data_IF_033170699260
#
_entry.id   IF_033170699260
#
_cell.length_a   1.000
_cell.length_b   1.000
_cell.length_c   1.000
_cell.angle_alpha   90.00
_cell.angle_beta   90.00
_cell.angle_gamma   90.00
#
_symmetry.space_group_name_H-M   'P 1'
#
loop_
_entity.id
_entity.type
_entity.pdbx_description
1 polymer ?
#
# COMPACT_ATOMS: atom_id res chain seq x y z
N UNK A 1 12.40 39.66 17.85
CA UNK A 1 12.33 38.44 17.48
C UNK A 1 13.43 37.56 17.23
N UNK A 2 14.06 36.95 17.88
CA UNK A 2 15.39 36.05 17.84
C UNK A 2 15.48 35.29 16.59
N UNK A 3 16.65 35.81 15.65
CA UNK A 3 16.04 34.69 14.27
C UNK A 3 16.23 33.52 14.65
N UNK A 4 16.90 32.90 15.78
CA UNK A 4 17.13 31.39 15.71
C UNK A 4 15.31 30.64 15.71
N UNK A 5 14.73 31.62 16.30
CA UNK A 5 13.28 31.27 16.39
C UNK A 5 12.45 31.30 15.12
N UNK A 6 12.35 32.15 14.60
CA UNK A 6 12.27 32.24 13.09
C UNK A 6 12.61 31.20 11.63
N UNK A 7 13.82 30.74 12.14
CA UNK A 7 14.72 29.51 11.37
C UNK A 7 14.03 28.18 11.50
N UNK A 8 13.52 28.34 12.92
CA UNK A 8 13.21 26.85 13.35
C UNK A 8 11.99 26.75 13.23
N UNK A 9 11.17 27.98 13.07
CA UNK A 9 9.63 27.69 12.62
C UNK A 9 9.47 27.47 10.80
N UNK A 10 10.07 27.98 9.99
CA UNK A 10 10.25 28.19 8.62
C UNK A 10 10.79 26.44 8.66
N UNK A 11 11.93 25.94 9.20
CA UNK A 11 11.82 24.28 8.96
C UNK A 11 10.83 23.53 9.75
N UNK A 12 10.27 23.94 10.38
CA UNK A 12 9.13 23.00 11.06
C UNK A 12 7.93 23.51 9.88
N UNK A 13 7.57 24.40 9.12
CA UNK A 13 6.49 24.63 7.89
C UNK A 13 6.80 23.63 7.12
N UNK A 14 8.04 23.61 6.34
CA UNK A 14 9.16 22.81 5.28
C UNK A 14 8.69 21.60 5.41
N UNK A 15 9.46 21.01 7.12
CA UNK A 15 9.16 19.46 7.22
C UNK A 15 7.10 19.10 7.52
N UNK A 16 5.93 19.94 7.48
CA UNK A 16 4.65 19.98 7.65
C UNK A 16 4.79 19.77 6.49
N UNK A 17 4.98 20.10 5.13
CA UNK A 17 4.15 20.65 4.25
C UNK A 17 5.06 19.19 3.34
N UNK A 18 6.33 18.53 3.76
CA UNK A 18 7.08 17.83 2.88
C UNK A 18 6.11 16.71 3.60
N UNK A 19 6.04 16.04 4.68
CA UNK A 19 5.24 15.23 5.58
C UNK A 19 3.48 14.83 4.44
N UNK A 20 2.68 16.05 4.25
CA UNK A 20 1.73 16.21 3.75
C UNK A 20 1.66 15.32 2.21
N UNK A 21 2.82 15.80 1.68
CA UNK A 21 2.69 15.14 0.15
C UNK A 21 3.74 13.92 -0.11
N UNK A 22 4.12 13.63 1.21
CA UNK A 22 4.95 12.51 1.14
C UNK A 22 4.28 10.86 0.36
N UNK A 23 4.92 10.59 -0.47
CA UNK A 23 4.76 9.17 -1.47
C UNK A 23 4.41 8.08 -0.17
N UNK A 24 3.40 6.84 -0.75
CA UNK A 24 3.68 6.08 0.00
C UNK A 24 5.42 4.96 0.06
N UNK A 25 6.11 5.21 1.02
CA UNK A 25 6.83 4.37 1.09
C UNK A 25 7.33 3.08 1.95
N UNK A 26 8.60 1.83 1.61
CA UNK A 26 8.29 1.06 2.69
C UNK A 26 8.44 1.08 3.80
N UNK A 27 8.67 2.32 4.43
CA UNK A 27 8.71 3.44 5.92
C UNK A 27 7.59 3.93 6.04
N UNK A 28 6.24 4.00 5.50
CA UNK A 28 4.73 3.81 5.40
C UNK A 28 3.93 3.75 6.57
N UNK A 29 3.59 4.29 7.79
CA UNK A 29 3.19 3.74 8.66
C UNK A 29 1.52 4.10 8.14
N UNK A 30 0.72 3.05 8.04
CA UNK A 30 -0.86 3.02 7.91
C UNK A 30 -1.84 3.15 8.93
N UNK A 31 -2.33 4.36 9.42
CA UNK A 31 -3.42 4.27 10.37
C UNK A 31 -4.24 3.51 10.21
N UNK A 32 -4.62 2.61 11.74
CA UNK A 32 -5.69 1.63 11.72
C UNK A 32 -5.35 0.41 10.45
N UNK A 33 -4.29 0.06 9.41
CA UNK A 33 -4.14 -0.85 8.59
C UNK A 33 -2.71 -1.41 8.60
N UNK A 34 -2.50 -1.60 7.44
CA UNK A 34 -0.95 -2.32 7.71
C UNK A 34 -0.43 -2.25 5.87
N UNK A 35 1.13 -1.71 5.86
CA UNK A 35 1.66 -1.89 4.81
C UNK A 35 1.50 -3.24 3.63
N UNK A 36 1.48 -2.94 2.89
CA UNK A 36 1.60 -3.61 1.11
C UNK A 36 2.39 -3.48 0.08
N UNK A 37 3.33 -4.68 -0.28
CA UNK A 37 3.50 -4.03 -1.47
C UNK A 37 2.78 -5.10 -2.83
N UNK A 38 2.97 -4.02 -3.76
CA UNK A 38 2.72 -4.53 -5.31
C UNK A 38 3.82 -4.49 -5.91
N UNK A 39 3.89 -5.13 -7.32
CA UNK A 39 5.11 -5.30 -8.50
C UNK A 39 5.87 -4.21 -8.52
N UNK A 40 5.48 -2.46 -8.00
CA UNK A 40 6.30 -1.39 -8.41
C UNK A 40 5.77 0.01 -7.53
N UNK A 41 4.67 -0.38 -6.56
CA UNK A 41 4.01 0.36 -5.62
C UNK A 41 3.78 -0.33 -4.31
N UNK A 42 3.82 0.63 -2.97
CA UNK A 42 3.41 0.15 -1.42
C UNK A 42 2.20 1.12 -1.23
N UNK A 43 1.11 0.06 -0.74
CA UNK A 43 -0.17 0.68 -0.38
C UNK A 43 -0.58 0.32 1.18
N UNK A 44 -1.69 1.26 1.71
CA UNK A 44 -2.05 0.56 3.28
C UNK A 44 -3.01 0.01 2.49
N UNK A 45 -3.59 -1.26 3.20
CA UNK A 45 -4.59 -1.91 3.57
C UNK A 45 -5.37 -1.62 4.88
N UNK A 46 -6.18 -1.91 4.93
CA UNK A 46 -7.30 -1.52 6.14
C UNK A 46 -7.47 -2.75 7.27
N UNK A 47 -7.58 -2.66 8.29
CA UNK A 47 -7.97 -3.93 9.35
C UNK A 47 -9.35 -3.99 8.93
N UNK A 48 -10.11 -5.52 9.11
CA UNK A 48 -11.28 -5.50 9.19
C UNK A 48 -11.97 -4.57 9.72
N UNK A 49 -13.24 -4.15 9.31
CA UNK A 49 -14.30 -2.87 9.76
C UNK A 49 -14.14 -1.46 9.32
N UNK A 50 -12.54 -1.56 8.75
CA UNK A 50 -12.21 -0.15 8.45
C UNK A 50 -11.93 -0.19 6.83
N UNK A 51 -11.92 1.30 6.42
CA UNK A 51 -12.32 1.95 4.87
C UNK A 51 -11.35 2.53 4.47
N UNK A 52 -10.48 2.83 3.78
CA UNK A 52 -9.54 4.12 3.31
C UNK A 52 -10.14 5.55 3.44
N UNK A 53 -9.72 6.28 4.34
CA UNK A 53 -10.25 7.58 4.18
C UNK A 53 -9.28 8.56 3.22
N UNK A 54 -8.12 7.93 3.43
CA UNK A 54 -7.08 8.89 2.32
C UNK A 54 -5.96 7.77 2.26
N UNK A 55 -4.38 7.90 1.33
CA UNK A 55 -3.48 7.09 0.52
C UNK A 55 -3.33 5.95 1.82
N UNK A 56 -2.98 7.10 3.25
CA UNK A 56 -2.22 6.25 4.76
C UNK A 56 -3.18 5.93 6.43
N UNK A 57 -4.36 6.17 5.80
CA UNK A 57 -5.29 6.25 6.93
C UNK A 57 -6.66 5.51 6.57
N UNK A 58 -6.72 4.73 7.94
CA UNK A 58 -8.25 3.51 7.66
C UNK A 58 -9.12 4.62 8.75
N UNK A 59 -10.25 4.66 8.63
CA UNK A 59 -11.34 4.80 9.32
C UNK A 59 -12.84 3.88 9.23
N UNK A 60 -13.33 3.43 10.76
CA UNK A 60 -14.41 3.00 10.90
C UNK A 60 -15.23 3.11 9.46
N UNK A 61 -15.67 1.60 9.13
CA UNK A 61 -16.97 1.85 8.27
C UNK A 61 -18.03 2.19 9.13
N UNK A 62 -18.57 3.21 8.51
CA UNK A 62 -20.20 3.78 9.04
C UNK A 62 -21.12 3.43 7.75
N UNK A 63 -22.59 2.40 8.66
CA UNK A 63 -23.88 2.48 7.59
C UNK A 63 -24.65 4.32 7.92
N UNK A 64 -24.86 4.30 6.43
CA UNK A 64 -25.17 5.99 6.66
C UNK A 64 -26.85 6.36 6.75
N UNK A 65 -27.36 4.73 7.16
CA UNK A 65 -28.82 4.93 7.33
C UNK A 65 -28.53 4.81 9.07
N UNK A 66 -27.58 4.89 10.00
CA UNK A 66 -27.34 5.44 11.02
C UNK A 66 -27.10 6.73 11.75
N UNK A 67 -27.70 7.26 12.61
CA UNK A 67 -27.98 8.51 12.80
C UNK A 67 -26.50 9.39 13.01
N UNK A 68 -26.39 10.20 13.06
CA UNK A 68 -24.68 10.92 12.87
C UNK A 68 -23.76 10.87 11.98
N UNK A 69 -24.09 9.35 10.66
CA UNK A 69 -23.25 8.98 10.04
C UNK A 69 -22.64 9.79 8.92
N UNK A 70 -23.20 11.41 8.71
CA UNK A 70 -23.21 12.20 8.12
C UNK A 70 -21.56 12.95 8.00
N UNK A 71 -21.31 12.86 6.77
CA UNK A 71 -19.30 13.18 6.55
C UNK A 71 -18.57 11.87 7.06
N UNK A 72 -18.89 10.78 7.69
CA UNK A 72 -18.57 9.48 7.71
C UNK A 72 -17.78 8.45 6.63
N UNK A 73 -16.87 8.12 7.15
CA UNK A 73 -16.36 6.91 5.95
C UNK A 73 -17.58 5.89 5.53
N UNK A 74 -18.00 5.34 4.87
CA UNK A 74 -18.53 4.32 4.58
C UNK A 74 -18.23 3.34 3.01
N UNK A 75 -17.21 3.53 2.53
CA UNK A 75 -16.42 2.59 1.83
C UNK A 75 -15.05 3.42 1.64
N UNK A 76 -14.28 2.87 1.28
CA UNK A 76 -13.31 3.34 0.66
C UNK A 76 -13.04 4.23 -0.37
N UNK A 77 -12.46 5.59 0.10
CA UNK A 77 -12.43 6.94 -0.48
C UNK A 77 -13.86 7.41 -0.77
N UNK A 78 -14.92 7.17 0.44
CA UNK A 78 -16.11 7.53 0.19
C UNK A 78 -16.72 7.80 1.68
N UNK A 79 -17.93 8.52 1.76
CA UNK A 79 -18.40 9.37 2.90
C UNK A 79 -19.91 9.41 2.96
N UNK A 80 -20.58 9.27 4.01
CA UNK A 80 -21.89 9.89 3.78
C UNK A 80 -22.75 10.46 3.79
N UNK A 81 -23.01 11.23 2.69
CA UNK A 81 -23.97 12.55 2.30
C UNK A 81 -25.14 12.49 2.10
N UNK A 82 -25.96 13.32 3.04
CA UNK A 82 -27.09 14.11 2.80
C UNK A 82 -27.45 14.43 1.62
N UNK A 83 -28.34 13.88 1.12
CA UNK A 83 -29.07 14.59 -0.33
C UNK A 83 -30.37 15.13 -0.23
N UNK A 84 -30.39 16.47 -0.85
CA UNK A 84 -31.94 17.10 -0.75
C UNK A 84 -32.00 17.46 -1.94
N UNK A 85 -33.44 17.10 -2.66
CA UNK A 85 -33.68 17.15 -3.88
C UNK A 85 -34.70 17.43 -3.77
N UNK A 86 -34.93 18.70 -4.63
CA UNK A 86 -36.39 19.62 -4.51
C UNK A 86 -36.97 19.83 -2.97
N UNK A 87 -35.86 20.18 -2.43
CA UNK A 87 -36.57 20.66 -0.78
C UNK A 87 -36.75 19.35 0.20
N UNK A 88 -36.85 18.36 -0.51
CA UNK A 88 -37.05 16.67 0.20
C UNK A 88 -35.46 16.61 0.54
N UNK A 89 -35.67 15.49 1.70
CA UNK A 89 -34.75 15.33 2.45
C UNK A 89 -34.49 13.42 1.48
N UNK A 90 -33.51 13.13 1.26
CA UNK A 90 -33.22 11.97 0.81
C UNK A 90 -32.48 11.17 1.96
N UNK A 91 -32.92 9.79 2.21
CA UNK A 91 -31.96 8.99 2.32
C UNK A 91 -30.86 9.26 2.81
N UNK A 92 -29.49 9.43 3.16
CA UNK A 92 -27.88 9.48 2.99
C UNK A 92 -27.86 8.53 2.22
N UNK A 93 -26.66 8.37 1.71
CA UNK A 93 -26.69 7.48 0.65
C UNK A 93 -24.30 7.67 0.83
N UNK A 94 -23.87 6.48 0.76
CA UNK A 94 -22.81 6.74 0.68
C UNK A 94 -21.97 7.46 -0.82
N UNK A 95 -21.09 8.39 -0.66
CA UNK A 95 -21.09 8.64 -2.20
C UNK A 95 -18.98 9.30 -2.11
N UNK A 96 -18.47 9.29 -3.27
CA UNK A 96 -17.15 8.92 -3.34
C UNK A 96 -16.65 10.60 -3.08
N UNK A 97 -15.76 10.68 -2.06
CA UNK A 97 -14.78 11.85 -2.38
C UNK A 97 -14.75 12.88 -3.26
N UNK A 98 -14.42 14.15 -3.55
CA UNK A 98 -13.95 15.15 -4.25
C UNK A 98 -12.60 14.41 -4.57
N UNK A 99 -12.75 14.32 -6.01
CA UNK A 99 -11.02 13.43 -7.03
C UNK A 99 -11.45 12.25 -6.69
N UNK A 100 -12.69 11.50 -6.68
CA UNK A 100 -12.76 9.74 -6.85
C UNK A 100 -14.16 9.76 -7.85
N UNK A 101 -14.38 9.15 -8.50
CA UNK A 101 -15.19 8.67 -9.29
C UNK A 101 -15.65 7.36 -9.17
N UNK A 102 -17.09 6.97 -9.18
CA UNK A 102 -17.78 5.63 -8.82
C UNK A 102 -17.44 4.53 -9.74
N UNK A 103 -16.57 3.00 -10.37
CA UNK A 103 -16.95 2.89 -10.86
C UNK A 103 -17.11 1.09 -10.16
N UNK A 104 -17.68 0.62 -10.29
CA UNK A 104 -18.66 -0.68 -10.28
C UNK A 104 -18.47 -0.73 -8.42
N UNK A 105 -19.23 0.28 -7.46
CA UNK A 105 -19.39 0.21 -6.59
C UNK A 105 -18.04 0.43 -5.19
N UNK A 106 -16.80 0.84 -6.44
CA UNK A 106 -15.59 1.37 -5.80
C UNK A 106 -15.33 2.75 -6.17
N UNK A 107 -14.88 3.53 -5.12
CA UNK A 107 -14.68 4.63 -5.85
C UNK A 107 -13.06 4.53 -5.94
N UNK A 108 -12.94 5.28 -7.41
CA UNK A 108 -11.47 5.25 -7.74
C UNK A 108 -11.09 6.39 -8.13
N UNK A 109 -9.84 6.94 -7.86
CA UNK A 109 -9.11 8.24 -8.05
C UNK A 109 -9.82 8.68 -9.69
N UNK A 110 -10.40 9.72 -9.89
CA UNK A 110 -10.89 10.16 -11.30
C UNK A 110 -9.96 9.94 -12.23
N UNK A 111 -8.81 9.90 -11.73
CA UNK A 111 -7.49 10.15 -13.72
C UNK A 111 -7.32 8.47 -13.69
N UNK A 112 -7.99 7.52 -12.64
CA UNK A 112 -7.90 6.25 -12.96
C UNK A 112 -9.08 5.20 -13.90
N UNK A 113 -10.20 6.77 -13.62
CA UNK A 113 -11.42 6.31 -14.50
C UNK A 113 -11.47 5.51 -15.68
N UNK A 114 -10.77 5.55 -16.89
CA UNK A 114 -10.21 5.11 -17.57
C UNK A 114 -8.88 4.44 -18.33
N UNK A 115 -8.17 3.88 -17.19
CA UNK A 115 -6.80 3.63 -17.11
C UNK A 115 -6.92 2.09 -16.64
N UNK A 116 -6.67 1.54 -17.77
CA UNK A 116 -6.77 -0.89 -17.79
C UNK A 116 -6.01 -0.94 -17.41
N UNK A 117 -5.70 -1.45 -16.38
CA UNK A 117 -4.30 -2.11 -15.82
C UNK A 117 -4.49 -3.71 -16.05
N UNK A 118 -5.45 -4.89 -16.20
CA UNK A 118 -5.47 -6.05 -16.57
C UNK A 118 -4.87 -6.34 -15.39
N UNK A 119 -4.00 -7.42 -14.64
CA UNK A 119 -3.82 -7.86 -13.58
C UNK A 119 -2.78 -6.96 -12.68
N UNK A 120 -3.66 -6.00 -12.54
CA UNK A 120 -3.39 -4.97 -11.08
C UNK A 120 -4.33 -3.91 -11.49
N UNK A 121 -3.95 -2.69 -10.83
CA UNK A 121 -4.75 -1.73 -10.54
C UNK A 121 -4.08 -0.34 -11.15
N UNK A 122 -4.89 0.35 -11.33
CA UNK A 122 -4.43 2.18 -11.55
C UNK A 122 -3.92 3.07 -10.13
N UNK A 123 -2.67 3.66 -9.83
CA UNK A 123 -1.73 4.26 -8.88
C UNK A 123 -1.72 5.35 -9.79
N UNK A 124 -1.58 6.47 -8.52
CA UNK A 124 -1.75 7.59 -9.00
C UNK A 124 0.10 8.26 -8.83
N UNK A 125 0.37 8.80 -9.60
CA UNK A 125 1.88 8.99 -9.61
C UNK A 125 2.44 10.12 -8.97
N UNK A 126 3.29 9.69 -7.79
CA UNK A 126 3.46 10.47 -6.45
C UNK A 126 4.23 11.93 -7.16
N UNK A 127 4.59 11.88 -8.77
CA UNK A 127 5.60 13.03 -9.50
C UNK A 127 4.26 14.16 -10.37
N UNK A 128 3.70 13.70 -10.33
CA UNK A 128 2.54 14.22 -11.06
C UNK A 128 0.95 14.27 -10.12
N UNK A 129 0.51 15.27 -10.37
CA UNK A 129 -1.14 16.00 -9.95
C UNK A 129 -1.91 14.74 -10.94
N UNK A 130 -1.67 14.59 -12.08
CA UNK A 130 -2.69 14.03 -13.18
C UNK A 130 -2.23 12.97 -14.20
N UNK A 131 -1.30 12.27 -13.54
CA UNK A 131 -0.66 11.19 -14.39
C UNK A 131 -1.44 10.14 -13.29
N UNK A 132 -1.29 9.13 -14.02
CA UNK A 132 -1.72 7.50 -13.31
C UNK A 132 -0.85 6.67 -14.16
N UNK A 133 -0.55 5.14 -13.50
CA UNK A 133 0.08 4.03 -13.97
C UNK A 133 -0.47 2.76 -13.38
N UNK A 134 -0.12 1.84 -14.00
CA UNK A 134 -0.42 0.37 -13.62
C UNK A 134 0.79 0.09 -12.60
N UNK A 135 0.00 -0.39 -11.60
CA UNK A 135 0.76 -1.72 -10.41
C UNK A 135 0.48 -2.78 -10.64
N UNK A 136 1.11 -3.97 -10.99
CA UNK A 136 0.78 -5.75 -11.27
C UNK A 136 0.95 -6.25 -9.48
N UNK A 137 -0.31 -7.31 -9.65
CA UNK A 137 -0.14 -8.32 -9.12
C UNK A 137 1.08 -8.68 -8.91
N UNK A 138 1.71 -9.10 -7.65
CA UNK A 138 2.68 -9.75 -7.58
C UNK A 138 2.97 -11.20 -8.09
N UNK A 139 4.14 -11.26 -9.30
CA UNK A 139 4.33 -12.73 -10.58
C UNK A 139 3.95 -12.09 -11.90
N UNK A 140 3.34 -10.90 -11.84
CA UNK A 140 3.08 -10.26 -13.06
C UNK A 140 4.07 -8.54 -12.70
N UNK A 141 4.44 -8.18 -14.33
CA UNK A 141 5.12 -7.01 -14.47
C UNK A 141 4.40 -6.27 -15.46
N UNK A 142 4.19 -4.89 -15.53
CA UNK A 142 4.64 -4.26 -17.19
C UNK A 142 4.81 -4.39 -18.25
N UNK A 143 4.05 -4.13 -19.16
CA UNK A 143 4.38 -4.82 -20.51
C UNK A 143 4.76 -3.43 -20.99
N UNK A 144 5.10 -3.20 -22.57
CA UNK A 144 5.87 -2.42 -23.25
C UNK A 144 4.66 -0.82 -23.22
N UNK A 145 2.84 -1.48 -23.48
CA UNK A 145 2.25 -0.14 -23.06
C UNK A 145 1.90 0.48 -21.72
N UNK A 146 2.75 -0.31 -20.98
CA UNK A 146 2.45 -0.37 -19.06
C UNK A 146 1.01 -0.57 -18.36
N UNK A 147 0.72 -1.93 -18.92
CA UNK A 147 -0.28 -2.84 -18.92
C UNK A 147 -0.18 -4.06 -17.98
N UNK A 148 -0.72 -4.67 -16.97
CA UNK A 148 0.41 -5.97 -16.08
C UNK A 148 -0.47 -6.97 -16.88
N UNK A 149 0.46 -7.34 -17.97
CA UNK A 149 0.37 -8.41 -18.71
C UNK A 149 1.43 -9.46 -18.60
N UNK A 150 2.45 -9.27 -18.45
CA UNK A 150 3.62 -10.13 -18.69
C UNK A 150 4.03 -10.56 -17.42
N UNK A 151 4.45 -11.95 -17.09
CA UNK A 151 4.88 -12.76 -16.26
C UNK A 151 6.18 -11.96 -15.73
N UNK A 152 6.40 -11.66 -14.10
CA UNK A 152 7.71 -11.08 -13.78
C UNK A 152 7.67 -11.30 -12.51
N UNK A 153 8.88 -11.58 -11.87
CA UNK A 153 9.33 -11.89 -10.37
C UNK A 153 9.42 -10.33 -10.30
N UNK A 154 8.67 -9.87 -8.44
CA UNK A 154 9.36 -8.90 -7.86
C UNK A 154 9.84 -9.45 -6.73
N UNK A 155 10.82 -8.76 -6.01
CA UNK A 155 11.35 -9.59 -4.65
C UNK A 155 10.82 -8.46 -3.57
N UNK A 156 10.61 -9.17 -2.17
CA UNK A 156 9.72 -8.54 -1.37
C UNK A 156 10.75 -7.34 -0.70
N UNK A 157 10.04 -6.19 -0.81
CA UNK A 157 11.27 -5.14 -0.03
C UNK A 157 10.44 -4.54 1.72
N UNK A 158 9.44 -5.20 2.03
CA UNK A 158 8.89 -4.89 2.95
C UNK A 158 9.50 -5.09 4.46
N UNK A 159 9.66 -3.93 5.05
CA UNK A 159 10.31 -4.06 6.41
C UNK A 159 9.70 -4.77 7.59
N UNK A 160 9.82 -5.95 7.79
CA UNK A 160 9.40 -6.94 8.49
C UNK A 160 9.53 -7.13 9.92
N UNK A 161 8.74 -6.83 11.16
CA UNK A 161 9.19 -6.82 12.05
C UNK A 161 10.62 -8.48 12.96
N UNK A 162 10.65 -8.86 13.61
CA UNK A 162 12.03 -9.71 13.83
C UNK A 162 11.45 -10.95 13.62
N UNK A 163 9.53 -11.02 14.59
CA UNK A 163 9.37 -11.82 14.53
C UNK A 163 8.12 -12.47 13.47
N UNK A 164 8.21 -11.31 12.37
CA UNK A 164 7.20 -11.70 11.04
C UNK A 164 8.36 -12.04 9.84
N UNK A 165 7.45 -12.41 8.56
CA UNK A 165 7.91 -12.73 7.11
C UNK A 165 7.32 -12.05 6.85
N UNK A 166 8.25 -11.43 5.16
CA UNK A 166 6.75 -11.06 4.55
C UNK A 166 6.49 -12.50 3.60
N UNK A 167 5.31 -12.08 3.23
CA UNK A 167 4.52 -13.56 2.98
C UNK A 167 3.78 -12.90 1.49
N UNK A 168 3.34 -13.62 0.47
CA UNK A 168 2.78 -13.43 -0.71
C UNK A 168 1.28 -13.84 -0.40
N UNK A 169 0.23 -13.08 -0.24
CA UNK A 169 -0.88 -13.50 0.23
C UNK A 169 -1.77 -12.91 -0.80
N UNK A 170 -2.20 -13.34 -1.93
CA UNK A 170 -3.15 -13.44 -2.92
C UNK A 170 -2.17 -13.09 -3.93
N UNK A 171 -2.44 -11.75 -3.89
CA UNK A 171 -1.72 -11.07 -5.27
C UNK A 171 -0.70 -9.98 -4.76
N UNK A 172 -0.73 -9.74 -3.39
CA UNK A 172 0.64 -8.82 -3.17
C UNK A 172 1.64 -9.35 -1.56
N UNK A 173 2.37 -8.85 -1.35
CA UNK A 173 3.35 -9.52 -0.32
C UNK A 173 2.48 -7.78 0.91
N UNK A 174 2.23 -8.86 2.18
CA UNK A 174 2.39 -8.52 3.16
C UNK A 174 3.45 -8.94 4.39
N UNK A 175 3.65 -8.84 5.69
CA UNK A 175 4.21 -8.82 6.35
C UNK A 175 3.06 -9.60 7.56
N UNK A 176 3.48 -10.97 7.91
CA UNK A 176 2.77 -12.23 8.34
C UNK A 176 3.67 -12.57 10.01
N UNK A 177 3.08 -12.99 10.65
CA UNK A 177 3.90 -13.55 11.94
C UNK A 177 4.63 -14.62 11.53
N UNK A 178 5.63 -14.85 11.76
CA UNK A 178 6.47 -16.64 11.46
C UNK A 178 5.23 -17.13 12.41
N UNK A 179 5.25 -18.48 11.73
CA UNK A 179 4.84 -19.57 12.37
C UNK A 179 5.71 -19.63 13.52
N UNK A 180 5.35 -19.95 14.49
CA UNK A 180 6.42 -19.92 15.94
C UNK A 180 6.34 -21.86 15.89
N UNK A 181 7.11 -22.28 15.10
CA UNK A 181 6.82 -23.74 14.97
C UNK A 181 6.22 -24.44 16.25
N UNK A 182 5.39 -24.90 16.03
CA UNK A 182 4.35 -25.44 17.15
C UNK A 182 5.55 -26.81 17.23
N UNK A 183 6.31 -26.80 18.58
CA UNK A 183 6.59 -28.20 19.15
C UNK A 183 5.62 -29.12 19.66
N UNK A 184 4.83 -29.36 18.92
CA UNK A 184 3.83 -30.90 18.55
C UNK A 184 4.34 -31.49 19.89
N UNK A 185 3.78 -31.22 20.74
CA UNK A 185 4.20 -31.56 22.45
C UNK A 185 3.76 -33.50 21.99
N UNK A 186 4.96 -34.10 22.50
CA UNK A 186 4.21 -35.89 21.71
C UNK A 186 3.44 -36.24 22.84
N UNK A 187 2.21 -36.50 22.52
CA UNK A 187 1.42 -37.18 23.30
C UNK A 187 2.16 -38.22 23.74
N UNK A 188 2.65 -38.73 25.10
CA UNK A 188 2.99 -39.79 25.51
C UNK A 188 1.69 -41.44 25.25
N UNK A 189 2.10 -42.04 24.66
CA UNK A 189 1.58 -42.67 24.46
C UNK A 189 0.61 -43.51 25.82
N UNK A 190 -0.62 -44.06 25.55
CA UNK A 190 -1.13 -45.32 26.31
C UNK A 190 -2.00 -46.10 25.63
N UNK A 191 -1.08 -47.26 25.79
CA UNK A 191 -1.67 -48.52 24.97
C UNK A 191 -3.44 -48.83 24.58
N UNK A 192 -3.58 -49.49 23.44
CA UNK A 192 -4.71 -49.97 23.18
C UNK A 192 -4.11 -51.07 22.25
N UNK A 193 -4.32 -52.59 22.50
CA UNK A 193 -4.56 -53.34 21.87
C UNK A 193 -5.86 -53.28 20.82
N UNK A 194 -5.83 -53.67 19.95
CA UNK A 194 -6.68 -54.25 18.54
C UNK A 194 -6.65 -54.74 17.74
N UNK A 195 -7.02 -55.35 17.43
CA UNK A 195 -6.39 -56.75 16.05
C UNK A 195 -7.03 -56.31 15.27
N UNK A 196 -6.78 -56.41 14.03
CA UNK A 196 -7.41 -56.75 12.41
C UNK A 196 -7.59 -55.61 11.36
N UNK A 197 -7.53 -55.24 10.56
CA UNK A 197 -7.56 -54.46 9.25
C UNK A 197 -7.04 -54.55 8.20
N UNK A 198 -7.30 -55.29 7.23
CA UNK A 198 -6.69 -55.09 5.99
C UNK A 198 -7.31 -54.07 5.40
N UNK A 199 -6.55 -53.00 4.30
CA UNK A 199 -6.79 -52.39 3.78
C UNK A 199 -5.69 -51.89 2.75
N UNK A 200 -5.54 -51.83 1.90
CA UNK A 200 -4.70 -51.35 0.92
C UNK A 200 -4.97 -50.20 0.32
N UNK A 201 -3.32 -50.06 -0.59
CA UNK A 201 -3.08 -49.05 -1.18
C UNK A 201 -2.84 -47.93 -1.41
N UNK A 202 -1.83 -47.26 -1.57
CA UNK A 202 -1.89 -45.67 -2.88
C UNK A 202 -0.18 -45.37 -1.73
N UNK A 203 0.23 -45.44 -2.84
CA UNK A 203 1.77 -44.56 -3.61
C UNK A 203 1.65 -43.24 -2.66
N UNK A 204 2.82 -43.11 -1.56
CA UNK A 204 3.37 -41.84 -1.78
C UNK A 204 4.55 -41.90 -2.37
N UNK A 205 4.88 -41.10 -3.78
CA UNK A 205 5.84 -40.61 -4.51
C UNK A 205 6.53 -39.90 -3.31
N UNK A 206 8.03 -40.11 -3.54
CA UNK A 206 9.16 -39.36 -2.76
C UNK A 206 9.80 -37.89 -4.56
N UNK A 207 10.32 -37.57 -4.14
CA UNK A 207 10.89 -36.41 -5.27
C UNK A 207 11.57 -34.90 -4.52
N UNK A 208 12.16 -35.12 -3.08
CA UNK A 208 13.78 -34.77 -3.82
C UNK A 208 13.83 -33.16 -4.16
N UNK A 209 14.87 -32.78 -2.95
CA UNK A 209 15.53 -31.27 -3.87
C UNK A 209 16.01 -31.59 -4.47
N UNK A 210 16.69 -30.14 -4.80
CA UNK A 210 18.10 -29.60 -5.39
C UNK A 210 18.24 -28.11 -5.38
N UNK A 211 18.85 -27.68 -5.05
CA UNK A 211 20.22 -27.47 -5.18
C UNK A 211 20.84 -26.93 -6.54
N UNK A 212 21.83 -25.92 -6.01
CA UNK A 212 23.06 -25.65 -6.83
C UNK A 212 22.95 -24.48 -7.78
N UNK A 213 23.13 -23.27 -7.86
CA UNK A 213 24.23 -22.64 -8.20
C UNK A 213 24.13 -22.24 -9.70
N UNK A 214 24.37 -20.58 -10.21
CA UNK A 214 24.52 -20.33 -11.54
C UNK A 214 25.15 -18.95 -11.99
N UNK A 215 26.30 -18.54 -11.81
CA UNK A 215 26.98 -17.31 -11.53
C UNK A 215 26.72 -16.20 -13.03
N UNK A 216 26.74 -14.93 -12.22
CA UNK A 216 28.35 -13.97 -13.64
C UNK A 216 27.40 -13.25 -14.58
N UNK A 217 27.32 -11.83 -14.21
CA UNK A 217 27.05 -11.44 -15.16
C UNK A 217 26.77 -10.09 -14.87
N UNK A 218 27.80 -8.63 -15.15
CA UNK A 218 27.21 -7.48 -14.45
C UNK A 218 27.14 -6.75 -16.12
N UNK A 219 25.95 -6.28 -16.25
CA UNK A 219 26.39 -4.72 -17.04
C UNK A 219 25.33 -3.58 -16.02
N UNK A 220 26.34 -2.15 -15.65
CA UNK A 220 26.19 -1.20 -15.22
C UNK A 220 25.03 -0.62 -16.38
N UNK A 221 24.15 0.36 -16.28
CA UNK A 221 24.11 1.30 -17.12
C UNK A 221 22.97 1.74 -16.25
N UNK A 222 23.77 3.52 -15.80
CA UNK A 222 22.93 4.38 -14.68
C UNK A 222 22.20 4.97 -15.13
N UNK A 223 20.96 5.63 -14.53
CA UNK A 223 20.12 6.77 -14.51
C UNK A 223 20.25 6.91 -13.08
N UNK A 224 21.58 7.87 -12.38
CA UNK A 224 21.22 9.14 -11.85
C UNK A 224 21.36 10.25 -12.28
N UNK A 225 20.10 11.03 -11.97
CA UNK A 225 19.77 12.11 -12.39
C UNK A 225 18.75 12.37 -10.47
N UNK A 226 19.97 12.66 -9.67
CA UNK A 226 19.45 13.06 -9.13
C UNK A 226 19.30 14.76 -9.08
N UNK A 227 17.76 15.52 -8.72
CA UNK A 227 17.62 16.53 -9.45
C UNK A 227 18.51 17.92 -8.64
N UNK A 228 19.08 18.15 -9.29
CA UNK A 228 20.11 19.21 -8.30
C UNK A 228 19.41 20.85 -8.45
N UNK A 229 18.09 20.26 -8.39
CA UNK A 229 16.86 21.82 -8.50
C UNK A 229 16.56 22.09 -6.58
N UNK A 230 16.67 21.42 -6.06
CA UNK A 230 16.30 21.56 -4.37
C UNK A 230 17.64 22.21 -3.98
N UNK A 231 18.78 22.00 -4.34
CA UNK A 231 19.90 23.03 -3.88
C UNK A 231 19.58 24.26 -4.14
N UNK A 232 19.15 24.45 -5.33
CA UNK A 232 19.14 26.06 -5.99
C UNK A 232 18.33 27.00 -5.10
N UNK A 233 17.13 26.87 -4.67
CA UNK A 233 16.11 27.45 -3.92
C UNK A 233 17.00 27.14 -2.56
N UNK A 234 17.47 26.71 -1.99
CA UNK A 234 18.30 26.53 -0.88
C UNK A 234 19.03 28.13 -0.62
N UNK A 235 20.05 28.17 -1.59
CA UNK A 235 20.83 29.30 -2.06
C UNK A 235 20.58 30.74 -2.23
N UNK A 236 19.02 30.30 -3.43
CA UNK A 236 18.54 31.52 -3.80
C UNK A 236 17.84 32.02 -2.73
N UNK A 237 17.21 31.78 -1.46
CA UNK A 237 16.83 32.10 -0.22
C UNK A 237 17.82 32.69 0.60
N UNK A 238 18.82 31.91 0.97
CA UNK A 238 20.13 32.13 1.92
C UNK A 238 20.75 33.30 0.98
N UNK A 239 21.02 34.01 -0.41
CA UNK A 239 21.53 34.99 -0.96
C UNK A 239 20.17 36.35 -0.98
N UNK A 240 19.28 36.07 -1.13
CA UNK A 240 18.07 37.14 -0.68
C UNK A 240 18.18 37.83 0.72
N UNK A 241 18.51 36.69 1.48
CA UNK A 241 18.62 37.32 2.90
C UNK A 241 20.04 37.62 3.17
N UNK A 242 20.82 37.59 3.06
CA UNK A 242 21.89 37.71 3.02
C UNK A 242 22.07 39.48 2.24
N UNK A 243 21.67 39.36 1.09
CA UNK A 243 21.02 40.97 0.56
C UNK A 243 20.26 41.79 1.79
N UNK A 244 19.97 41.63 2.33
CA UNK A 244 18.22 42.02 3.46
C UNK A 244 19.32 42.45 5.12
N UNK A 245 20.66 41.79 4.97
CA UNK A 245 21.43 42.40 5.97
C UNK A 245 22.42 43.35 5.85
N UNK A 246 22.56 44.39 4.74
CA UNK A 246 23.28 45.16 4.63
C UNK A 246 22.63 46.77 4.91
#
# INVERSE_FOLDING_TARGET
MNTYHSILFVLALVLALNYTIAQITVDTECKNGYLVQMSNHFECKCNDGFVLENDRGCEPRRDCASPGAINQSCGDYAVCTGTRVNGQERAPRCTCKTGYTPLVNVCVRTMCYRLECGKGKCVKDPNSATNAFCSCNIGITLDQFGKCTKPGDTQCALKCQANEECKLTQNYYKCVAKESGGEGSGGEGSGGEGSGGEGSGGEGSGGEGSGGEGSGGATGAAYGLMNASSVISILVVFALFMMSLV
#
